data_IF_696425176920
#
_entry.id   IF_696425176920
#
_cell.length_a   1.000
_cell.length_b   1.000
_cell.length_c   1.000
_cell.angle_alpha   90.00
_cell.angle_beta   90.00
_cell.angle_gamma   90.00
#
_symmetry.space_group_name_H-M   'P 1'
#
loop_
_entity.id
_entity.type
_entity.pdbx_description
1 polymer ?
#
# COMPACT_ATOMS: atom_id res chain seq x y z
N UNK A 1 -60.80 -85.61 -9.51
CA UNK A 1 -59.48 -86.10 -10.95
C UNK A 1 -59.48 -84.94 -11.53
N UNK A 2 -58.44 -83.81 -11.55
CA UNK A 2 -58.38 -82.44 -11.88
C UNK A 2 -58.91 -81.28 -10.77
N UNK A 3 -58.61 -80.32 -10.50
CA UNK A 3 -56.75 -79.94 -9.85
C UNK A 3 -57.18 -78.66 -9.33
N UNK A 4 -55.86 -78.45 -8.09
CA UNK A 4 -55.30 -77.37 -7.36
C UNK A 4 -54.91 -76.01 -8.55
N UNK A 5 -55.69 -74.83 -8.04
CA UNK A 5 -54.58 -73.79 -8.27
C UNK A 5 -55.30 -72.79 -6.99
N UNK A 6 -54.37 -72.61 -5.73
CA UNK A 6 -54.31 -71.68 -5.16
C UNK A 6 -53.07 -70.78 -5.78
N UNK A 7 -53.42 -69.60 -6.25
CA UNK A 7 -52.02 -68.20 -5.90
C UNK A 7 -51.61 -68.56 -4.93
N UNK A 8 -50.10 -68.42 -5.57
CA UNK A 8 -48.92 -68.27 -4.29
C UNK A 8 -48.20 -66.84 -4.85
N UNK A 9 -48.91 -66.33 -3.54
CA UNK A 9 -48.49 -64.78 -3.44
C UNK A 9 -47.03 -64.23 -3.70
N UNK A 10 -46.31 -63.81 -4.96
CA UNK A 10 -44.99 -64.08 -5.45
C UNK A 10 -44.32 -62.69 -4.66
N UNK A 11 -43.72 -62.62 -3.29
CA UNK A 11 -43.53 -61.51 -3.15
C UNK A 11 -42.06 -61.55 -3.49
N UNK A 12 -42.05 -60.85 -4.39
CA UNK A 12 -40.84 -60.12 -5.06
C UNK A 12 -40.24 -59.46 -3.91
N UNK A 13 -39.40 -59.47 -3.40
CA UNK A 13 -38.49 -59.36 -2.08
C UNK A 13 -37.70 -58.11 -3.12
N UNK A 14 -37.85 -56.68 -3.52
CA UNK A 14 -36.84 -56.17 -3.70
C UNK A 14 -35.44 -55.72 -3.09
N UNK A 15 -34.76 -56.60 -3.64
CA UNK A 15 -33.42 -55.81 -2.87
C UNK A 15 -33.22 -54.80 -3.52
N UNK A 16 -33.31 -53.69 -3.12
CA UNK A 16 -32.54 -52.45 -3.33
C UNK A 16 -31.11 -52.32 -3.45
N UNK A 17 -30.36 -52.84 -4.47
CA UNK A 17 -29.07 -53.06 -4.96
C UNK A 17 -29.15 -51.13 -4.70
N UNK A 18 -28.71 -50.37 -3.48
CA UNK A 18 -27.61 -49.72 -3.13
C UNK A 18 -26.51 -49.37 -3.82
N UNK A 19 -26.15 -49.03 -5.51
CA UNK A 19 -25.39 -48.83 -5.70
C UNK A 19 -24.36 -47.64 -5.24
N UNK A 20 -23.28 -47.98 -4.62
CA UNK A 20 -22.05 -46.61 -3.72
C UNK A 20 -22.47 -45.75 -4.70
N UNK A 21 -22.66 -44.17 -4.36
CA UNK A 21 -22.59 -42.96 -4.76
C UNK A 21 -21.11 -42.88 -5.20
N UNK A 22 -20.19 -43.88 -5.73
CA UNK A 22 -18.37 -44.10 -5.34
C UNK A 22 -17.95 -44.03 -6.29
N UNK A 23 -18.30 -43.21 -7.93
CA UNK A 23 -17.95 -44.08 -9.33
C UNK A 23 -17.69 -42.69 -9.89
N UNK A 24 -18.22 -41.65 -9.44
CA UNK A 24 -18.03 -40.23 -10.47
C UNK A 24 -17.19 -39.36 -9.08
N UNK A 25 -17.45 -39.34 -8.04
CA UNK A 25 -16.70 -38.35 -7.47
C UNK A 25 -15.20 -38.78 -7.41
N UNK A 26 -14.61 -39.94 -7.89
CA UNK A 26 -13.32 -40.66 -7.78
C UNK A 26 -12.56 -40.06 -8.85
N UNK A 27 -13.20 -39.37 -10.08
CA UNK A 27 -12.13 -38.82 -11.09
C UNK A 27 -12.65 -37.40 -11.05
N UNK A 28 -13.78 -36.95 -10.49
CA UNK A 28 -13.83 -35.21 -10.45
C UNK A 28 -13.05 -34.58 -9.91
N UNK A 29 -12.54 -35.25 -8.53
CA UNK A 29 -11.52 -34.50 -7.53
C UNK A 29 -10.30 -34.61 -8.11
N UNK A 30 -9.62 -35.28 -8.68
CA UNK A 30 -8.29 -34.95 -8.95
C UNK A 30 -8.17 -34.35 -10.41
N UNK A 31 -9.41 -34.50 -11.39
CA UNK A 31 -9.47 -33.24 -12.40
C UNK A 31 -9.78 -32.02 -11.73
N UNK A 32 -10.46 -31.56 -11.10
CA UNK A 32 -10.56 -30.23 -10.19
C UNK A 32 -8.95 -29.62 -9.85
N UNK A 33 -8.79 -30.37 -9.20
CA UNK A 33 -7.31 -29.99 -8.55
C UNK A 33 -6.14 -29.73 -9.43
N UNK A 34 -6.00 -30.93 -10.49
CA UNK A 34 -5.59 -30.86 -11.75
C UNK A 34 -5.34 -29.32 -12.43
N UNK A 35 -6.85 -29.06 -12.59
CA UNK A 35 -7.60 -27.66 -13.52
C UNK A 35 -6.67 -26.45 -11.86
N UNK A 36 -7.06 -26.86 -11.32
CA UNK A 36 -6.34 -25.77 -10.11
C UNK A 36 -5.01 -25.36 -10.10
N UNK A 37 -4.40 -26.65 -9.95
CA UNK A 37 -2.81 -26.38 -10.35
C UNK A 37 -2.22 -25.59 -11.43
N UNK A 38 -2.96 -26.04 -12.62
CA UNK A 38 -2.60 -25.49 -13.70
C UNK A 38 -3.07 -23.66 -13.95
N UNK A 39 -4.26 -23.27 -13.39
CA UNK A 39 -5.12 -21.87 -13.01
C UNK A 39 -4.67 -20.94 -11.80
N UNK A 40 -3.87 -21.71 -10.49
CA UNK A 40 -4.15 -20.94 -9.39
C UNK A 40 -2.37 -20.57 -9.97
N UNK A 41 -2.54 -19.15 -9.44
CA UNK A 41 -0.94 -18.47 -9.20
C UNK A 41 -0.86 -18.66 -7.75
N UNK A 42 0.51 -18.95 -7.37
CA UNK A 42 0.95 -18.43 -6.22
C UNK A 42 0.87 -17.19 -5.42
N UNK A 43 0.86 -16.41 -4.56
CA UNK A 43 0.38 -15.18 -4.27
C UNK A 43 0.68 -14.97 -2.70
N UNK A 44 0.92 -15.24 -2.04
CA UNK A 44 1.72 -15.54 -0.74
C UNK A 44 2.92 -16.01 -0.45
N UNK A 45 3.98 -15.22 -0.74
CA UNK A 45 5.46 -15.64 -0.46
C UNK A 45 5.97 -15.80 0.38
N UNK A 46 7.15 -16.29 0.64
CA UNK A 46 8.23 -16.21 1.66
C UNK A 46 9.40 -15.19 1.11
N UNK A 47 9.63 -14.30 2.02
CA UNK A 47 10.34 -13.26 1.82
C UNK A 47 11.72 -13.46 1.60
N UNK A 48 12.48 -13.50 0.83
CA UNK A 48 13.95 -13.70 0.79
C UNK A 48 15.32 -13.85 2.14
N UNK A 49 15.53 -14.93 2.23
CA UNK A 49 16.30 -15.01 3.57
C UNK A 49 17.24 -13.70 3.94
N UNK A 50 17.97 -13.38 3.26
CA UNK A 50 18.96 -12.33 3.10
C UNK A 50 18.15 -11.06 3.50
N UNK A 51 16.86 -10.60 2.52
CA UNK A 51 16.18 -9.32 3.54
C UNK A 51 15.72 -9.33 4.81
N UNK A 52 15.75 -10.67 4.92
CA UNK A 52 14.62 -10.88 6.58
C UNK A 52 16.05 -10.87 7.57
N UNK A 53 17.20 -11.28 7.48
CA UNK A 53 18.33 -11.39 8.23
C UNK A 53 18.55 -10.01 8.35
N UNK A 54 18.60 -8.89 7.04
CA UNK A 54 18.96 -7.29 7.18
C UNK A 54 17.40 -6.59 8.56
N UNK A 55 16.74 -6.86 8.58
CA UNK A 55 15.52 -5.81 8.77
C UNK A 55 14.41 -6.76 9.36
N UNK A 56 14.71 -7.94 10.03
CA UNK A 56 13.52 -8.83 10.43
C UNK A 56 12.53 -8.53 10.98
N UNK A 57 12.07 -7.00 11.78
CA UNK A 57 11.22 -6.53 12.36
C UNK A 57 9.72 -5.99 11.55
N UNK A 58 10.42 -6.03 10.23
CA UNK A 58 9.75 -5.71 9.32
C UNK A 58 9.15 -6.28 8.37
N UNK A 59 9.45 -7.45 8.35
CA UNK A 59 8.74 -8.86 7.91
C UNK A 59 8.36 -10.32 8.69
N UNK A 60 8.56 -10.22 9.58
CA UNK A 60 8.64 -11.51 10.87
C UNK A 60 7.09 -11.02 11.66
N UNK A 61 6.22 -11.41 11.82
CA UNK A 61 4.85 -11.28 12.71
C UNK A 61 5.44 -11.26 14.36
N UNK A 62 5.00 -10.05 14.98
CA UNK A 62 5.52 -10.34 16.69
C UNK A 62 4.16 -10.01 17.47
N UNK A 63 2.78 -10.39 17.13
CA UNK A 63 1.76 -10.29 17.98
C UNK A 63 1.03 -11.46 17.73
N UNK A 64 0.56 -11.15 16.03
CA UNK A 64 -0.46 -12.34 15.83
C UNK A 64 0.27 -13.16 14.30
N UNK A 65 -0.02 -14.62 14.28
CA UNK A 65 0.29 -15.53 13.49
C UNK A 65 -0.78 -15.78 12.40
N UNK A 66 -0.88 -15.27 10.82
CA UNK A 66 -2.14 -15.52 10.12
C UNK A 66 -1.72 -16.45 9.13
N UNK A 67 -2.33 -17.48 8.66
CA UNK A 67 -2.36 -18.53 7.78
C UNK A 67 -0.49 -19.26 7.91
N UNK A 68 -0.33 -20.24 6.92
CA UNK A 68 0.66 -21.04 7.24
C UNK A 68 2.16 -20.69 7.65
N UNK A 69 2.61 -19.71 7.12
CA UNK A 69 4.34 -19.81 7.11
C UNK A 69 4.60 -19.52 8.34
N UNK A 70 3.71 -18.91 9.45
CA UNK A 70 4.20 -18.42 10.52
C UNK A 70 3.48 -19.04 12.03
N UNK A 71 2.66 -20.00 11.27
CA UNK A 71 1.79 -20.84 12.88
C UNK A 71 2.68 -21.47 13.66
N UNK A 72 2.06 -21.31 14.89
CA UNK A 72 2.91 -21.77 15.58
C UNK A 72 4.17 -21.28 16.49
N UNK A 73 4.85 -19.88 15.88
CA UNK A 73 5.73 -18.98 16.20
C UNK A 73 5.73 -18.52 17.56
N UNK A 74 6.66 -18.63 18.22
CA UNK A 74 6.55 -18.79 20.23
C UNK A 74 5.99 -16.94 20.28
N UNK A 75 6.38 -16.39 19.80
CA UNK A 75 6.03 -15.15 20.40
C UNK A 75 4.49 -14.39 19.92
N UNK A 76 3.74 -15.30 19.00
CA UNK A 76 2.33 -15.49 18.69
C UNK A 76 1.45 -15.86 19.49
N UNK A 77 2.40 -17.18 20.44
CA UNK A 77 1.08 -18.47 20.81
C UNK A 77 0.17 -17.52 21.78
N UNK A 78 -0.01 -16.60 22.48
CA UNK A 78 -0.71 -15.59 23.19
C UNK A 78 -1.92 -15.51 22.39
N UNK A 79 -1.17 -15.26 21.12
CA UNK A 79 -3.01 -15.15 20.34
C UNK A 79 -3.55 -16.08 19.82
N UNK A 80 -2.92 -17.57 19.87
CA UNK A 80 -3.71 -18.30 19.20
C UNK A 80 -4.92 -18.81 20.24
N UNK A 81 -4.95 -18.66 21.53
CA UNK A 81 -6.24 -18.70 22.39
C UNK A 81 -7.10 -17.78 22.11
N UNK A 82 -6.61 -16.66 21.92
CA UNK A 82 -7.51 -15.38 21.53
C UNK A 82 -8.41 -15.50 20.10
N UNK A 83 -7.71 -15.85 18.96
CA UNK A 83 -8.71 -16.04 18.10
C UNK A 83 -9.36 -17.50 18.15
N UNK A 84 -9.09 -18.63 18.80
CA UNK A 84 -10.24 -19.81 19.51
C UNK A 84 -11.47 -18.64 19.97
N UNK A 85 -11.23 -18.02 20.95
CA UNK A 85 -12.06 -17.20 21.76
C UNK A 85 -12.73 -15.98 20.69
N UNK A 86 -12.12 -15.84 19.57
CA UNK A 86 -13.24 -15.05 18.40
C UNK A 86 -13.66 -15.82 17.49
N UNK A 87 -13.49 -16.87 17.23
CA UNK A 87 -14.07 -17.91 16.19
C UNK A 87 -15.43 -18.41 17.04
N UNK A 88 -15.30 -18.58 18.33
CA UNK A 88 -16.19 -18.88 19.42
C UNK A 88 -17.24 -18.42 19.42
N UNK A 89 -17.07 -16.75 19.77
CA UNK A 89 -17.64 -15.71 19.97
C UNK A 89 -18.64 -15.41 17.95
N UNK A 90 -18.07 -15.62 17.64
CA UNK A 90 -18.48 -15.66 16.47
C UNK A 90 -19.78 -16.16 15.81
N UNK A 91 -19.58 -17.78 15.99
CA UNK A 91 -20.58 -18.74 15.48
C UNK A 91 -21.29 -19.23 17.21
N UNK A 92 -21.43 -18.53 18.03
CA UNK A 92 -22.35 -18.57 19.21
C UNK A 92 -23.24 -18.14 18.74
N UNK A 93 -23.39 -16.73 17.84
CA UNK A 93 -24.22 -15.85 17.95
C UNK A 93 -25.60 -16.85 17.32
N UNK A 94 -25.48 -17.73 16.92
CA UNK A 94 -27.40 -18.78 16.61
C UNK A 94 -26.85 -19.80 17.64
N UNK A 95 -28.06 -20.69 17.69
CA UNK A 95 -28.62 -21.44 18.15
C UNK A 95 -27.78 -22.81 17.88
N UNK A 96 -26.94 -23.13 16.57
CA UNK A 96 -26.68 -23.95 15.63
C UNK A 96 -25.27 -23.83 15.27
N UNK A 97 -24.60 -24.05 16.55
CA UNK A 97 -23.07 -23.69 16.95
C UNK A 97 -22.17 -24.96 15.99
N UNK A 98 -22.84 -26.08 16.34
CA UNK A 98 -22.17 -27.83 15.43
C UNK A 98 -22.31 -27.55 14.29
N UNK A 99 -23.95 -27.26 13.74
CA UNK A 99 -23.79 -27.29 12.50
C UNK A 99 -23.29 -26.13 11.66
N UNK A 100 -23.01 -25.19 12.28
CA UNK A 100 -22.46 -24.34 11.65
C UNK A 100 -20.90 -24.53 11.31
N UNK A 101 -20.38 -24.83 12.51
CA UNK A 101 -18.79 -25.62 12.37
C UNK A 101 -18.71 -26.65 11.61
N UNK A 102 -19.48 -27.25 11.34
CA UNK A 102 -18.97 -28.46 10.18
C UNK A 102 -19.10 -27.96 8.68
N UNK A 103 -20.45 -26.86 8.55
CA UNK A 103 -20.38 -26.11 7.16
C UNK A 103 -19.05 -25.27 7.22
N UNK A 104 -18.77 -24.86 7.69
CA UNK A 104 -17.11 -24.24 7.83
C UNK A 104 -16.27 -25.24 7.73
N UNK A 105 -15.93 -26.43 8.41
CA UNK A 105 -14.98 -27.61 8.16
C UNK A 105 -14.73 -27.98 6.86
N UNK A 106 -16.21 -28.30 6.37
CA UNK A 106 -16.23 -28.86 4.84
C UNK A 106 -16.00 -27.87 3.89
N UNK A 107 -16.96 -27.23 3.95
CA UNK A 107 -16.28 -25.60 3.23
C UNK A 107 -14.78 -25.67 3.01
N UNK A 108 -14.10 -25.82 3.95
CA UNK A 108 -12.73 -25.75 3.75
C UNK A 108 -11.96 -26.66 3.17
N UNK A 109 -12.28 -28.05 3.90
CA UNK A 109 -11.59 -28.95 2.81
C UNK A 109 -12.00 -29.23 1.67
N UNK A 110 -12.88 -28.54 1.16
CA UNK A 110 -13.41 -28.64 -0.71
C UNK A 110 -12.54 -27.62 -1.41
N UNK A 111 -11.89 -26.38 -0.21
CA UNK A 111 -11.17 -25.52 -0.40
C UNK A 111 -9.83 -25.74 -0.52
N UNK A 112 -9.35 -26.72 0.45
CA UNK A 112 -8.10 -26.81 0.67
C UNK A 112 -6.83 -26.78 -0.36
N UNK A 113 -7.21 -27.65 -0.84
CA UNK A 113 -6.12 -27.81 -2.36
C UNK A 113 -5.47 -26.28 -3.36
N UNK A 114 -6.46 -25.76 -3.11
CA UNK A 114 -6.40 -24.36 -3.95
C UNK A 114 -5.69 -23.47 -3.30
N UNK A 115 -6.29 -23.62 -1.70
CA UNK A 115 -5.85 -22.47 -0.78
C UNK A 115 -4.14 -22.92 -0.64
N UNK A 116 -3.60 -24.06 -0.28
CA UNK A 116 -2.44 -24.61 -0.35
C UNK A 116 -1.54 -23.76 -1.34
N UNK A 117 -2.21 -24.13 -2.75
CA UNK A 117 -1.54 -23.18 -4.40
C UNK A 117 -1.41 -22.21 -3.69
N UNK A 118 -1.82 -21.22 -2.97
CA UNK A 118 -1.91 -19.84 -2.72
C UNK A 118 -0.59 -19.34 -2.20
N UNK A 119 0.02 -20.45 -1.49
CA UNK A 119 1.24 -20.27 -0.69
C UNK A 119 2.58 -20.86 -1.37
N UNK A 120 3.78 -19.99 -2.03
CA UNK A 120 4.53 -20.36 -2.50
C UNK A 120 5.13 -21.18 -1.78
N UNK A 121 6.04 -22.36 -2.76
CA UNK A 121 7.05 -23.55 -1.82
C UNK A 121 6.37 -24.15 -0.57
N UNK A 122 5.46 -24.48 -0.57
CA UNK A 122 4.27 -24.74 0.55
C UNK A 122 4.51 -26.21 0.00
N UNK A 123 4.78 -27.31 0.70
CA UNK A 123 5.01 -28.69 0.42
C UNK A 123 3.16 -29.45 1.12
N UNK A 124 2.55 -29.97 -0.34
CA UNK A 124 1.05 -30.76 -0.39
C UNK A 124 1.04 -30.88 1.04
N UNK A 125 2.82 -31.76 1.46
CA UNK A 125 3.03 -32.79 2.94
C UNK A 125 3.18 -32.17 3.90
N UNK A 126 3.27 -31.10 3.96
CA UNK A 126 4.08 -30.20 5.37
C UNK A 126 3.06 -30.71 6.26
N UNK A 127 1.82 -29.74 6.19
CA UNK A 127 0.61 -29.62 7.54
C UNK A 127 0.25 -30.39 6.33
N UNK A 128 -0.46 -31.40 7.94
CA UNK A 128 -1.63 -32.48 7.23
C UNK A 128 -2.70 -31.98 7.37
N UNK A 129 -3.70 -32.09 6.46
CA UNK A 129 -5.08 -31.99 6.23
C UNK A 129 -6.03 -30.96 7.02
N UNK A 130 -6.11 -32.25 8.39
CA UNK A 130 -7.27 -31.67 9.26
C UNK A 130 -5.94 -30.48 9.82
N UNK A 131 -5.08 -30.67 10.50
CA UNK A 131 -4.09 -28.93 10.70
C UNK A 131 -4.17 -27.69 9.98
N UNK A 132 -4.37 -27.82 8.57
CA UNK A 132 -4.70 -27.03 7.72
C UNK A 132 -5.72 -26.53 7.49
N UNK A 133 -6.38 -27.20 7.97
CA UNK A 133 -8.42 -26.92 8.20
C UNK A 133 -8.40 -25.82 9.59
N UNK A 134 -7.92 -26.75 10.39
CA UNK A 134 -7.70 -26.03 11.90
C UNK A 134 -7.20 -24.59 11.75
N UNK A 135 -6.22 -24.25 11.18
CA UNK A 135 -5.37 -22.89 11.29
C UNK A 135 -6.34 -22.00 10.51
N UNK A 136 -6.37 -22.77 8.80
CA UNK A 136 -7.29 -21.91 8.38
C UNK A 136 -8.57 -21.58 8.84
N UNK A 137 -9.45 -22.26 10.03
CA UNK A 137 -11.07 -21.76 10.27
C UNK A 137 -11.13 -21.10 11.50
N UNK A 138 -9.47 -21.18 12.33
CA UNK A 138 -8.94 -19.88 13.41
C UNK A 138 -8.86 -18.92 12.95
N UNK A 139 -8.02 -18.62 11.86
CA UNK A 139 -7.04 -17.34 11.61
C UNK A 139 -8.62 -16.30 10.94
N UNK A 140 -9.00 -16.88 10.09
CA UNK A 140 -10.47 -16.27 9.26
C UNK A 140 -11.67 -16.25 10.04
N UNK A 141 -12.14 -16.90 11.15
CA UNK A 141 -12.54 -16.59 11.97
C UNK A 141 -12.33 -15.76 12.60
N UNK A 142 -11.53 -15.31 13.58
CA UNK A 142 -10.58 -14.17 14.60
C UNK A 142 -10.47 -12.87 13.21
N UNK A 143 -10.46 -13.29 12.18
CA UNK A 143 -10.07 -11.87 11.60
C UNK A 143 -11.52 -11.53 11.56
N UNK A 144 -12.44 -12.30 10.52
CA UNK A 144 -14.24 -11.90 10.53
C UNK A 144 -14.57 -11.06 11.91
N UNK A 145 -13.92 -11.89 13.00
CA UNK A 145 -15.04 -11.32 14.48
C UNK A 145 -14.12 -9.77 14.79
N UNK A 146 -12.59 -10.13 14.60
CA UNK A 146 -12.41 -8.83 14.70
C UNK A 146 -12.74 -7.63 13.99
N UNK A 147 -13.27 -7.90 12.37
CA UNK A 147 -13.65 -6.88 11.66
C UNK A 147 -14.80 -6.38 12.05
N UNK A 148 -15.56 -7.40 12.14
CA UNK A 148 -17.26 -7.23 12.97
C UNK A 148 -16.87 -6.10 14.42
N UNK A 149 -16.65 -6.61 15.04
CA UNK A 149 -16.34 -6.23 16.17
C UNK A 149 -15.40 -4.47 16.20
N UNK A 150 -14.65 -4.69 15.24
CA UNK A 150 -14.68 -3.00 14.98
C UNK A 150 -15.25 -2.29 14.45
N UNK A 151 -15.95 -2.09 13.52
CA UNK A 151 -17.04 -1.76 12.95
C UNK A 151 -18.34 -1.39 13.73
N UNK A 152 -19.20 -2.20 14.91
CA UNK A 152 -20.13 -2.57 15.42
C UNK A 152 -19.80 -2.50 17.23
N UNK A 153 -19.81 -1.47 17.36
CA UNK A 153 -19.76 -0.79 18.94
C UNK A 153 -20.13 -2.00 19.93
N UNK A 154 -21.22 -2.43 20.19
CA UNK A 154 -22.39 -3.46 20.72
C UNK A 154 -21.45 -4.77 20.54
N UNK A 155 -20.43 -5.21 19.82
CA UNK A 155 -20.12 -6.63 19.91
C UNK A 155 -18.84 -6.67 20.86
N UNK A 156 -18.57 -5.65 21.06
CA UNK A 156 -17.11 -5.38 21.94
C UNK A 156 -17.23 -5.55 23.34
N UNK A 157 -16.97 -7.00 24.08
CA UNK A 157 -16.93 -6.86 25.46
C UNK A 157 -16.29 -6.28 26.38
N UNK A 158 -16.48 -5.90 27.47
CA UNK A 158 -15.98 -5.45 28.80
C UNK A 158 -15.10 -5.48 28.87
N UNK A 159 -14.61 -6.50 28.92
CA UNK A 159 -13.18 -7.40 28.98
C UNK A 159 -12.74 -7.94 27.67
N UNK A 160 -12.76 -7.58 26.74
CA UNK A 160 -12.08 -7.95 25.53
C UNK A 160 -10.77 -6.94 24.91
N UNK A 161 -9.69 -7.95 25.20
CA UNK A 161 -8.24 -8.11 25.40
C UNK A 161 -7.90 -6.81 24.42
N UNK A 162 -8.13 -7.46 23.10
CA UNK A 162 -7.85 -7.01 21.75
C UNK A 162 -7.95 -5.50 22.13
N UNK A 163 -9.29 -4.92 22.35
CA UNK A 163 -9.46 -3.55 22.00
C UNK A 163 -9.32 -2.73 23.51
N UNK A 164 -9.04 -3.49 24.87
CA UNK A 164 -9.07 -2.83 25.34
C UNK A 164 -7.16 -2.33 26.15
N UNK A 165 -6.92 -3.10 25.47
CA UNK A 165 -5.21 -2.89 25.62
C UNK A 165 -4.51 -2.28 24.88
N UNK A 166 -4.21 -0.87 25.48
CA UNK A 166 -3.73 -0.20 24.42
C UNK A 166 -2.19 0.10 23.58
N UNK A 167 -2.78 -0.30 21.99
CA UNK A 167 -1.44 -0.27 21.20
C UNK A 167 -1.67 -1.18 20.37
N UNK A 168 -2.29 -2.77 21.36
CA UNK A 168 -3.00 -3.92 20.52
C UNK A 168 -3.11 -3.77 19.08
N UNK A 169 -4.04 -2.86 18.83
CA UNK A 169 -5.13 -3.02 17.91
C UNK A 169 -3.89 -2.46 16.69
N UNK A 170 -3.02 -1.51 17.00
CA UNK A 170 -1.68 -1.39 16.09
C UNK A 170 -1.03 -1.99 15.92
N UNK A 171 -0.52 -3.08 16.41
CA UNK A 171 0.50 -3.96 16.64
C UNK A 171 -0.04 -4.94 15.56
N UNK A 172 -1.39 -5.65 15.79
CA UNK A 172 -2.28 -6.81 15.15
C UNK A 172 -2.12 -6.41 13.90
N UNK A 173 -2.53 -4.75 13.16
CA UNK A 173 -2.71 -4.33 11.84
C UNK A 173 -0.85 -4.57 11.64
N UNK A 174 0.06 -4.18 11.98
CA UNK A 174 1.19 -3.89 11.41
C UNK A 174 1.59 -5.67 10.48
N UNK A 175 1.04 -6.52 12.19
CA UNK A 175 1.22 -7.77 11.29
C UNK A 175 0.71 -8.27 10.31
N UNK A 176 -0.53 -7.86 10.30
CA UNK A 176 -1.88 -8.01 9.00
C UNK A 176 -1.01 -7.61 8.03
N UNK A 177 0.28 -6.71 7.94
CA UNK A 177 0.86 -6.49 6.56
C UNK A 177 1.58 -6.78 6.11
N UNK A 178 2.42 -7.69 6.63
CA UNK A 178 3.29 -8.61 6.28
C UNK A 178 3.03 -9.80 5.17
N UNK A 179 3.76 -9.61 4.05
CA UNK A 179 3.63 -10.71 2.85
C UNK A 179 3.52 -12.08 3.23
N UNK A 180 4.58 -12.74 4.17
CA UNK A 180 4.59 -13.93 5.05
C UNK A 180 3.00 -14.33 5.65
N UNK A 181 2.44 -13.50 6.40
CA UNK A 181 1.51 -13.52 7.64
C UNK A 181 0.22 -13.32 6.92
N UNK A 182 -0.36 -13.92 5.96
CA UNK A 182 -1.24 -14.10 4.98
C UNK A 182 -1.84 -14.76 5.16
N UNK A 183 -3.43 -15.12 4.60
CA UNK A 183 -4.33 -16.08 4.31
C UNK A 183 -5.33 -15.63 2.96
N UNK A 184 -5.40 -16.63 1.88
CA UNK A 184 -6.23 -16.15 1.03
C UNK A 184 -7.41 -15.29 1.20
N UNK A 185 -7.59 -14.61 0.41
CA UNK A 185 -8.70 -14.21 0.43
C UNK A 185 -10.13 -14.60 0.23
N UNK A 186 -10.42 -15.60 -0.55
CA UNK A 186 -11.42 -16.37 -1.12
C UNK A 186 -11.69 -17.11 0.20
N UNK A 187 -10.90 -17.71 0.85
CA UNK A 187 -11.36 -18.42 2.51
C UNK A 187 -12.34 -17.60 3.37
N UNK A 188 -11.65 -16.29 3.88
CA UNK A 188 -12.38 -15.45 4.44
C UNK A 188 -13.47 -15.01 3.64
N UNK A 189 -14.33 -14.54 2.12
CA UNK A 189 -15.21 -14.86 1.84
C UNK A 189 -15.99 -15.32 1.75
N UNK A 190 -15.56 -17.32 1.70
CA UNK A 190 -16.35 -18.61 2.05
C UNK A 190 -16.69 -18.45 3.14
N UNK A 191 -16.15 -18.08 4.03
CA UNK A 191 -16.68 -18.43 5.56
C UNK A 191 -17.52 -17.16 5.80
N UNK A 192 -17.24 -15.88 5.41
CA UNK A 192 -18.22 -14.94 5.66
C UNK A 192 -19.71 -15.13 5.14
N UNK A 193 -19.77 -16.17 4.21
CA UNK A 193 -21.07 -16.43 3.75
C UNK A 193 -21.91 -17.47 4.73
N UNK A 194 -21.12 -18.00 5.40
CA UNK A 194 -21.55 -19.27 6.75
C UNK A 194 -21.88 -19.11 7.73
N UNK A 195 -21.01 -18.07 8.16
CA UNK A 195 -20.85 -18.00 9.73
C UNK A 195 -21.96 -17.03 10.36
N UNK A 196 -22.41 -16.86 11.05
CA UNK A 196 -23.58 -16.07 11.44
C UNK A 196 -23.27 -14.07 12.07
N UNK A 197 -23.43 -13.30 10.87
CA UNK A 197 -23.14 -12.42 10.48
C UNK A 197 -24.31 -11.64 10.99
N UNK A 198 -24.12 -10.33 12.07
CA UNK A 198 -25.30 -9.72 12.87
C UNK A 198 -26.43 -8.88 11.44
N UNK A 199 -27.44 -9.23 11.90
CA UNK A 199 -28.18 -9.09 10.81
C UNK A 199 -28.30 -7.19 10.47
N UNK A 200 -28.07 -5.94 11.48
CA UNK A 200 -27.67 -5.11 11.21
C UNK A 200 -26.71 -4.74 10.85
N UNK A 201 -25.42 -5.64 10.74
CA UNK A 201 -24.74 -5.08 9.63
C UNK A 201 -24.49 -5.60 8.10
N UNK A 202 -24.90 -3.96 7.36
CA UNK A 202 -25.05 -4.47 6.35
C UNK A 202 -23.74 -4.38 5.48
N UNK A 203 -22.87 -4.13 5.88
CA UNK A 203 -21.42 -3.96 5.49
C UNK A 203 -20.99 -5.39 4.82
N UNK A 204 -20.16 -5.20 3.35
CA UNK A 204 -19.65 -6.54 3.20
C UNK A 204 -18.02 -6.22 4.00
N UNK A 205 -17.62 -8.21 3.81
CA UNK A 205 -16.19 -8.48 3.93
C UNK A 205 -15.14 -7.59 3.71
N UNK A 206 -15.45 -7.12 2.30
CA UNK A 206 -14.02 -5.93 2.14
C UNK A 206 -14.23 -4.92 2.52
N UNK A 207 -15.20 -3.83 2.63
CA UNK A 207 -15.64 -2.71 3.22
C UNK A 207 -15.39 -3.16 4.86
N UNK A 208 -15.59 -4.40 5.66
CA UNK A 208 -15.22 -4.35 6.91
C UNK A 208 -13.82 -4.58 6.89
N UNK A 209 -13.07 -5.08 6.04
CA UNK A 209 -11.79 -5.18 5.98
C UNK A 209 -10.98 -3.65 6.00
N UNK A 210 -11.65 -3.14 4.83
CA UNK A 210 -11.10 -1.81 4.38
C UNK A 210 -10.97 -0.61 5.74
N UNK A 211 -11.87 -0.83 6.23
CA UNK A 211 -12.53 0.14 7.51
C UNK A 211 -11.72 -0.28 8.83
N UNK A 212 -11.20 -1.46 8.63
CA UNK A 212 -10.30 -1.93 9.62
C UNK A 212 -8.56 -1.30 9.22
N UNK A 213 -8.44 -0.92 7.89
CA UNK A 213 -7.29 -0.61 7.46
C UNK A 213 -6.95 0.81 6.97
N UNK A 214 -7.44 1.45 6.55
CA UNK A 214 -8.03 2.61 6.37
C UNK A 214 -7.32 3.93 6.33
N UNK A 215 -7.02 3.65 7.87
CA UNK A 215 -6.15 4.52 8.47
C UNK A 215 -4.17 4.26 8.48
N UNK A 216 -4.28 3.05 7.91
CA UNK A 216 -2.87 2.61 7.33
C UNK A 216 -2.31 3.18 5.60
N UNK A 217 -3.05 3.32 4.77
CA UNK A 217 -3.45 3.10 3.82
C UNK A 217 -3.36 5.17 3.28
N UNK A 218 -2.08 5.40 3.05
CA UNK A 218 -2.14 7.15 2.65
C UNK A 218 -2.87 7.60 1.22
N UNK A 219 -3.64 8.00 1.98
CA UNK A 219 -4.03 8.71 0.34
C UNK A 219 -6.11 8.85 1.34
N UNK A 220 -6.78 9.15 -0.38
CA UNK A 220 -8.12 9.18 -0.21
C UNK A 220 -8.60 7.83 -0.05
N UNK A 221 -9.51 8.06 1.28
CA UNK A 221 -10.52 6.88 1.71
C UNK A 221 -11.22 6.62 0.38
N UNK A 222 -11.82 7.29 0.07
CA UNK A 222 -13.43 6.98 -1.10
C UNK A 222 -12.52 6.50 -2.22
N UNK A 223 -11.64 7.44 -2.75
CA UNK A 223 -10.77 6.41 -3.85
C UNK A 223 -10.35 4.85 -3.34
N UNK A 224 -9.87 5.14 -2.51
CA UNK A 224 -9.01 3.85 -1.94
C UNK A 224 -10.09 2.65 -2.01
N UNK A 225 -10.83 2.77 -0.97
CA UNK A 225 -12.47 2.03 -1.02
C UNK A 225 -12.74 0.91 -2.28
N UNK A 226 -12.86 1.94 -3.05
CA UNK A 226 -13.53 1.53 -5.19
C UNK A 226 -12.21 0.48 -5.37
N UNK A 227 -10.70 1.05 -4.88
CA UNK A 227 -9.58 0.45 -5.59
C UNK A 227 -9.93 -1.21 -4.58
N UNK A 228 -9.91 -1.21 -3.51
CA UNK A 228 -9.91 -1.97 -2.63
C UNK A 228 -10.86 -3.14 -2.79
N UNK A 229 -12.07 -2.46 -3.19
CA UNK A 229 -13.18 -3.56 -3.80
C UNK A 229 -13.06 -4.22 -4.87
N UNK A 230 -11.56 -4.31 -5.51
CA UNK A 230 -11.64 -5.16 -6.61
C UNK A 230 -11.42 -6.84 -6.42
N UNK A 231 -10.97 -7.63 -7.21
CA UNK A 231 -10.70 -9.14 -6.75
C UNK A 231 -9.41 -9.15 -6.36
N UNK A 232 -8.94 -9.63 -5.21
CA UNK A 232 -7.47 -9.55 -4.85
C UNK A 232 -7.54 -10.78 -3.77
N UNK A 233 -6.07 -11.10 -3.45
CA UNK A 233 -5.27 -12.48 -3.71
C UNK A 233 -5.64 -12.64 -2.29
N UNK A 234 -5.08 -11.77 -1.42
CA UNK A 234 -4.98 -11.23 0.26
C UNK A 234 -4.94 -10.04 0.93
N UNK A 235 -4.97 -9.92 1.67
CA UNK A 235 -5.07 -8.47 2.39
C UNK A 235 -4.05 -7.25 1.74
N UNK A 236 -2.78 -7.59 2.04
CA UNK A 236 -1.65 -7.21 1.44
C UNK A 236 -1.66 -6.86 -0.01
N UNK A 237 -2.47 -7.48 -0.39
CA UNK A 237 -2.60 -7.59 -2.35
C UNK A 237 -4.15 -6.61 -2.95
N UNK A 238 -4.58 -6.75 -1.73
CA UNK A 238 -5.93 -5.69 -1.81
C UNK A 238 -5.31 -4.19 -1.22
N UNK A 239 -4.89 -4.09 -0.42
CA UNK A 239 -3.88 -2.75 0.16
C UNK A 239 -3.34 -2.25 -1.04
N UNK A 240 -2.42 -2.74 -1.66
CA UNK A 240 -1.59 -2.74 -3.21
C UNK A 240 -2.27 -1.93 -4.10
N UNK A 241 -3.98 -2.56 -4.57
CA UNK A 241 -4.53 -2.33 -5.81
C UNK A 241 -4.87 -0.70 -4.66
N UNK A 242 -5.03 -0.42 -3.44
CA UNK A 242 -5.09 1.12 -2.76
C UNK A 242 -3.73 2.19 -4.19
N UNK A 243 -3.07 1.34 -4.69
CA UNK A 243 -1.76 2.85 -4.87
C UNK A 243 -2.12 2.28 -6.30
N UNK A 244 -2.54 1.47 -6.73
CA UNK A 244 -2.32 1.49 -8.52
C UNK A 244 -2.77 2.63 -9.19
N UNK A 245 -2.16 2.98 -9.82
CA UNK A 245 -2.80 4.21 -10.53
C UNK A 245 -4.05 4.42 -11.38
N UNK A 246 -4.80 5.20 -11.47
CA UNK A 246 -5.97 5.39 -11.96
C UNK A 246 -5.93 5.84 -13.51
N UNK A 247 -4.99 6.73 -13.50
CA UNK A 247 -4.22 7.45 -15.07
C UNK A 247 -3.45 7.00 -15.60
N UNK A 248 -3.20 6.39 -17.55
CA UNK A 248 -2.22 6.17 -17.78
C UNK A 248 -1.08 6.82 -17.68
N UNK A 249 -0.51 6.14 -17.50
CA UNK A 249 1.08 6.38 -17.17
C UNK A 249 1.49 7.74 -18.64
N UNK A 250 2.09 8.57 -18.32
CA UNK A 250 3.31 9.36 -19.66
C UNK A 250 4.25 8.48 -20.49
N UNK A 251 4.34 7.99 -21.12
CA UNK A 251 5.18 7.46 -22.11
C UNK A 251 6.59 8.39 -22.41
N UNK A 252 7.86 7.73 -21.89
CA UNK A 252 8.67 8.64 -22.76
C UNK A 252 8.93 7.97 -24.05
N UNK A 253 9.46 9.28 -24.85
CA UNK A 253 10.32 9.09 -26.26
C UNK A 253 11.40 8.49 -26.04
N UNK A 254 12.22 8.41 -24.91
CA UNK A 254 13.81 7.66 -25.25
C UNK A 254 13.75 6.88 -24.18
N UNK A 255 14.14 5.53 -24.38
CA UNK A 255 14.49 4.11 -23.14
C UNK A 255 15.60 4.90 -21.76
N UNK A 256 15.75 6.04 -21.97
CA UNK A 256 16.83 5.67 -21.20
C UNK A 256 16.58 7.21 -20.23
N UNK A 257 15.88 7.07 -18.98
CA UNK A 257 16.23 7.76 -18.10
C UNK A 257 15.13 7.03 -16.47
N UNK A 258 16.15 6.54 -15.77
CA UNK A 258 16.37 6.31 -14.75
C UNK A 258 16.27 6.78 -13.21
N UNK A 259 15.23 8.01 -13.57
CA UNK A 259 14.95 8.53 -12.25
C UNK A 259 15.26 10.36 -12.40
N UNK A 260 14.95 10.89 -11.27
CA UNK A 260 14.90 12.12 -11.41
C UNK A 260 16.20 13.17 -11.82
N UNK A 261 16.23 13.78 -13.34
CA UNK A 261 17.75 14.47 -13.40
C UNK A 261 18.27 15.22 -11.92
N UNK A 262 17.52 15.37 -10.78
CA UNK A 262 17.98 16.38 -10.01
C UNK A 262 17.77 16.46 -8.52
N UNK A 263 17.94 16.14 -7.65
CA UNK A 263 17.42 16.39 -6.31
C UNK A 263 16.91 17.83 -6.04
N UNK A 264 15.89 17.83 -4.65
CA UNK A 264 14.81 19.11 -4.48
C UNK A 264 15.84 20.47 -5.11
N UNK A 265 16.68 20.50 -4.20
CA UNK A 265 17.78 21.92 -3.67
C UNK A 265 17.78 22.22 -5.24
N UNK A 266 18.47 21.20 -6.41
CA UNK A 266 18.98 21.64 -7.47
C UNK A 266 17.55 21.90 -8.49
N UNK A 267 16.80 20.61 -8.55
CA UNK A 267 14.81 21.14 -8.86
C UNK A 267 14.50 22.93 -8.67
N UNK A 268 14.94 23.05 -7.47
CA UNK A 268 14.53 24.68 -7.19
C UNK A 268 15.54 25.23 -8.07
N UNK A 269 16.95 25.58 -7.90
CA UNK A 269 17.96 26.17 -8.41
C UNK A 269 17.96 26.57 -10.25
N UNK A 270 17.29 25.46 -10.45
CA UNK A 270 16.56 25.10 -12.14
C UNK A 270 15.50 26.05 -12.85
N UNK A 271 14.77 26.79 -11.48
CA UNK A 271 13.32 27.21 -11.64
C UNK A 271 12.32 26.36 -11.67
N UNK A 272 12.39 25.02 -11.16
CA UNK A 272 10.89 24.18 -11.11
C UNK A 272 10.67 24.15 -9.92
N UNK A 273 9.35 24.69 -9.77
CA UNK A 273 8.54 24.74 -8.44
C UNK A 273 7.95 23.34 -7.67
N UNK A 274 8.80 23.23 -6.59
CA UNK A 274 8.34 21.45 -5.96
C UNK A 274 6.61 22.65 -5.16
N UNK A 275 5.49 22.02 -5.54
CA UNK A 275 4.59 21.95 -4.59
C UNK A 275 3.33 21.32 -4.27
N UNK A 276 2.84 21.02 -3.08
CA UNK A 276 1.79 20.16 -2.63
C UNK A 276 0.93 19.65 -3.81
N UNK A 277 0.79 18.59 -4.23
CA UNK A 277 -0.96 18.02 -5.09
C UNK A 277 -1.83 18.45 -4.68
N UNK A 278 -3.07 18.45 -4.80
CA UNK A 278 -4.82 18.52 -4.23
C UNK A 278 -4.62 17.16 -4.22
N UNK A 279 -4.59 16.40 -5.62
CA UNK A 279 -4.74 14.72 -5.57
C UNK A 279 -3.42 13.73 -3.70
N UNK A 280 -4.75 12.96 -3.79
CA UNK A 280 -4.58 12.07 -2.21
C UNK A 280 -4.25 10.61 -2.68
N UNK A 281 -3.82 10.40 -4.71
CA UNK A 281 -3.53 9.10 -4.65
C UNK A 281 -1.91 9.37 -4.58
N UNK A 282 -1.20 8.51 -4.16
CA UNK A 282 0.34 8.63 -3.55
C UNK A 282 1.34 8.67 -5.01
N UNK A 283 0.63 7.80 -6.07
CA UNK A 283 1.51 7.89 -7.28
C UNK A 283 1.13 9.17 -7.80
N UNK A 284 0.24 9.72 -7.92
CA UNK A 284 -0.01 10.59 -8.97
C UNK A 284 0.53 11.64 -9.08
N UNK A 285 2.06 11.57 -9.23
CA UNK A 285 3.06 12.93 -9.28
C UNK A 285 2.46 13.64 -10.86
N UNK A 286 2.72 14.41 -10.99
CA UNK A 286 2.70 15.76 -12.09
C UNK A 286 3.81 16.10 -12.05
N UNK A 287 3.79 16.65 -13.73
CA UNK A 287 5.15 18.51 -14.26
C UNK A 287 4.13 19.02 -15.13
N UNK A 288 4.03 20.37 -14.87
CA UNK A 288 3.59 20.61 -15.53
C UNK A 288 3.97 22.58 -15.47
N UNK A 289 4.31 22.80 -16.40
CA UNK A 289 5.06 24.64 -16.51
C UNK A 289 5.85 24.68 -16.03
N UNK A 290 7.23 23.72 -15.29
CA UNK A 290 7.45 24.43 -14.66
C UNK A 290 7.54 23.67 -12.88
N UNK A 291 6.19 23.21 -12.43
CA UNK A 291 5.50 22.85 -11.37
C UNK A 291 5.64 21.31 -11.21
N UNK A 292 6.07 20.88 -10.35
CA UNK A 292 6.15 19.85 -10.17
C UNK A 292 5.15 19.47 -8.73
N UNK A 293 4.36 18.52 -9.22
CA UNK A 293 3.26 18.79 -8.24
C UNK A 293 3.27 16.82 -7.70
N UNK A 294 3.87 17.00 -6.34
CA UNK A 294 3.80 15.89 -5.46
C UNK A 294 2.70 15.66 -4.35
N UNK A 295 2.01 14.61 -4.46
CA UNK A 295 0.72 14.24 -2.99
C UNK A 295 1.38 14.32 -2.16
N UNK A 296 1.16 14.39 -1.07
CA UNK A 296 1.42 14.91 0.46
C UNK A 296 1.43 13.42 0.67
N UNK A 297 2.73 12.40 1.60
CA UNK A 297 2.51 11.79 2.23
C UNK A 297 3.19 12.40 4.14
N UNK A 298 2.32 11.63 4.93
CA UNK A 298 2.12 11.17 5.77
C UNK A 298 3.01 9.94 6.03
N UNK A 299 4.31 10.40 7.19
CA UNK A 299 4.95 9.35 7.71
C UNK A 299 4.75 8.23 8.85
N UNK A 300 4.00 7.36 9.07
CA UNK A 300 3.65 7.00 10.58
C UNK A 300 4.74 5.87 10.48
N UNK A 301 4.42 5.48 11.81
CA UNK A 301 5.49 4.14 12.11
C UNK A 301 5.27 2.66 11.53
N UNK A 302 4.49 2.58 10.95
CA UNK A 302 4.01 1.32 9.63
C UNK A 302 4.62 1.92 8.62
N UNK A 303 4.88 2.82 7.98
CA UNK A 303 4.84 3.16 6.64
C UNK A 303 6.25 2.52 5.89
N UNK A 304 7.09 2.04 6.86
CA UNK A 304 8.28 1.65 6.45
C UNK A 304 7.80 0.08 6.34
N UNK A 305 7.28 -0.36 7.03
CA UNK A 305 7.11 -1.77 6.89
C UNK A 305 5.94 -2.10 5.73
N UNK A 306 4.92 -1.06 5.72
CA UNK A 306 4.35 -1.23 4.66
C UNK A 306 4.88 -1.36 3.17
N UNK A 307 5.43 -0.06 3.15
CA UNK A 307 6.17 0.12 1.80
C UNK A 307 7.18 -1.01 1.41
N UNK A 308 7.97 -1.63 2.36
CA UNK A 308 8.92 -3.20 2.56
C UNK A 308 8.37 -4.27 1.76
N UNK A 309 6.91 -4.11 2.58
CA UNK A 309 6.21 -5.59 2.18
C UNK A 309 5.82 -5.53 0.62
N UNK A 310 5.28 -4.17 0.32
CA UNK A 310 4.26 -4.05 -1.35
C UNK A 310 5.58 -4.00 -1.89
N UNK A 311 6.98 -3.60 -1.89
CA UNK A 311 8.34 -3.80 -2.44
C UNK A 311 8.03 -5.41 -2.70
N UNK A 312 8.57 -6.09 -1.98
CA UNK A 312 8.50 -7.68 -1.82
C UNK A 312 7.34 -8.15 -3.00
N UNK A 313 6.11 -7.43 -2.36
CA UNK A 313 5.16 -8.45 -3.56
C UNK A 313 5.80 -8.11 -5.11
N UNK A 314 5.89 -6.70 -4.93
CA UNK A 314 6.84 -6.08 -6.93
C UNK A 314 7.60 -7.56 -7.24
N UNK A 315 8.54 -7.87 -6.60
CA UNK A 315 9.46 -8.36 -6.57
C UNK A 315 9.63 -10.39 -6.60
N UNK A 316 8.31 -10.78 -6.50
CA UNK A 316 7.99 -12.19 -6.20
C UNK A 316 6.98 -12.78 -7.13
N UNK A 317 6.61 -11.99 -7.60
CA UNK A 317 5.30 -12.73 -8.48
C UNK A 317 5.42 -12.11 -10.13
N UNK A 318 5.71 -12.93 -10.92
CA UNK A 318 5.13 -13.15 -12.69
C UNK A 318 3.98 -11.78 -12.87
N UNK A 319 4.55 -11.13 -14.00
CA UNK A 319 3.39 -10.03 -14.61
C UNK A 319 2.97 -8.65 -13.22
N UNK A 320 3.81 -8.72 -11.99
CA UNK A 320 3.98 -7.05 -11.17
C UNK A 320 4.51 -5.99 -11.73
N UNK A 321 3.75 -4.97 -11.41
CA UNK A 321 4.29 -3.65 -11.88
C UNK A 321 4.90 -3.01 -10.86
N UNK A 322 5.84 -2.63 -10.88
CA UNK A 322 6.74 -1.78 -9.99
C UNK A 322 6.83 -0.02 -9.67
N UNK A 323 5.41 -0.09 -9.55
CA UNK A 323 4.80 1.08 -9.12
C UNK A 323 5.36 1.74 -7.74
N UNK A 324 5.47 0.92 -6.78
CA UNK A 324 5.25 1.44 -5.44
C UNK A 324 7.41 1.44 -5.26
N UNK A 325 7.60 0.49 -5.58
CA UNK A 325 9.32 0.50 -5.75
C UNK A 325 9.57 1.77 -6.63
N UNK A 326 8.90 1.82 -8.05
CA UNK A 326 9.14 3.55 -9.16
C UNK A 326 9.39 4.68 -7.78
N UNK A 327 8.20 4.53 -7.22
CA UNK A 327 8.12 5.80 -6.65
C UNK A 327 8.78 6.06 -5.21
N UNK A 328 9.40 4.93 -4.47
CA UNK A 328 10.27 5.18 -3.70
C UNK A 328 11.89 5.54 -3.98
N UNK A 329 12.10 4.80 -5.47
CA UNK A 329 13.10 5.39 -5.80
C UNK A 329 13.15 7.15 -6.39
N UNK A 330 11.99 7.63 -6.94
CA UNK A 330 12.10 8.48 -7.17
C UNK A 330 11.65 9.71 -5.92
N UNK A 331 11.77 9.25 -4.95
CA UNK A 331 11.69 9.78 -3.21
C UNK A 331 12.91 9.98 -2.81
N UNK A 332 13.44 8.73 -2.79
CA UNK A 332 14.78 8.91 -2.08
C UNK A 332 15.74 9.74 -3.46
N UNK A 333 15.75 9.92 -4.69
CA UNK A 333 16.64 10.76 -5.59
C UNK A 333 16.21 12.00 -5.34
N UNK A 334 14.87 12.61 -5.02
CA UNK A 334 14.31 13.71 -4.93
C UNK A 334 14.98 14.27 -3.11
N UNK A 335 15.21 13.59 -2.19
CA UNK A 335 15.59 13.12 -0.90
C UNK A 335 16.56 13.01 -0.84
N UNK A 336 17.30 13.64 -1.35
CA UNK A 336 19.09 12.32 -1.08
C UNK A 336 19.85 13.29 0.51
N UNK A 337 19.61 14.69 0.81
CA UNK A 337 20.48 15.46 1.72
C UNK A 337 19.29 15.97 3.19
N UNK A 338 19.49 15.99 4.01
CA UNK A 338 18.84 16.79 4.88
C UNK A 338 18.01 18.21 4.37
N UNK A 339 18.86 19.12 3.62
CA UNK A 339 18.33 20.25 3.34
C UNK A 339 16.98 20.07 2.43
N UNK A 340 17.15 19.07 1.58
CA UNK A 340 16.11 18.11 0.69
C UNK A 340 14.94 18.22 1.18
N UNK A 341 15.24 17.24 2.20
CA UNK A 341 13.64 16.90 3.86
C UNK A 341 13.31 18.10 3.76
N UNK A 342 14.34 18.94 4.14
CA UNK A 342 13.65 20.11 4.98
C UNK A 342 12.95 20.79 3.98
N UNK A 343 13.41 20.99 2.61
CA UNK A 343 12.67 21.74 1.37
C UNK A 343 11.05 20.90 1.60
N UNK A 344 11.01 20.19 1.27
CA UNK A 344 9.73 18.98 1.03
C UNK A 344 8.90 19.20 2.16
N UNK A 345 9.81 18.96 3.60
CA UNK A 345 8.67 19.37 4.45
C UNK A 345 8.15 20.79 4.27
N UNK A 346 8.77 21.96 4.53
CA UNK A 346 8.27 23.23 4.71
C UNK A 346 7.06 23.35 2.89
N UNK A 347 7.28 22.27 2.22
CA UNK A 347 6.02 22.70 1.10
C UNK A 347 5.24 21.79 1.23
N UNK A 348 5.38 21.43 2.69
CA UNK A 348 3.80 19.81 3.31
C UNK A 348 3.83 18.86 2.74
N UNK A 349 4.71 18.74 1.37
CA UNK A 349 4.52 17.07 0.81
C UNK A 349 5.06 16.29 1.22
N UNK A 350 5.60 16.59 2.22
CA UNK A 350 6.40 15.15 3.43
C UNK A 350 5.90 15.62 4.75
N UNK A 351 5.35 14.91 5.76
CA UNK A 351 5.01 15.43 7.25
C UNK A 351 5.18 14.08 7.77
N UNK A 352 5.62 14.55 9.32
CA UNK A 352 5.24 13.36 10.40
C UNK A 352 4.46 13.61 11.67
N UNK A 353 3.94 12.47 11.66
CA UNK A 353 2.93 12.91 12.92
C UNK A 353 3.15 11.83 14.26
N UNK A 354 4.38 11.22 13.82
CA UNK A 354 4.14 10.08 14.79
C UNK A 354 5.77 9.48 14.89
N UNK A 355 6.76 9.95 14.25
CA UNK A 355 8.03 9.54 14.50
C UNK A 355 9.10 10.12 15.55
N UNK A 356 8.70 9.58 16.66
CA UNK A 356 9.67 9.67 18.00
C UNK A 356 11.43 10.40 17.54
N UNK A 357 11.40 9.65 16.48
CA UNK A 357 13.16 10.06 15.78
C UNK A 357 12.72 10.62 14.74
N UNK A 358 13.08 11.74 14.60
CA UNK A 358 13.11 12.79 13.37
C UNK A 358 14.02 12.62 12.57
N UNK A 359 14.96 11.67 12.88
CA UNK A 359 16.37 11.17 11.45
C UNK A 359 15.76 10.03 10.66
N UNK A 360 14.70 9.22 10.99
CA UNK A 360 13.97 7.89 10.88
C UNK A 360 13.07 8.44 9.24
N UNK A 361 12.35 9.23 9.38
CA UNK A 361 11.76 10.14 8.13
C UNK A 361 13.03 10.81 7.25
N UNK A 362 14.54 10.97 7.62
CA UNK A 362 15.89 11.84 6.69
C UNK A 362 16.05 11.09 5.60
N UNK A 363 16.07 9.33 6.13
CA UNK A 363 16.83 7.89 5.83
C UNK A 363 15.96 6.91 5.55
N UNK A 364 14.36 6.81 5.45
CA UNK A 364 13.36 6.08 5.06
C UNK A 364 13.44 5.77 3.87
N UNK A 365 13.31 6.81 2.99
CA UNK A 365 13.64 6.50 1.57
C UNK A 365 14.79 5.94 0.97
N UNK A 366 15.89 6.11 1.86
CA UNK A 366 17.57 5.61 1.66
C UNK A 366 17.39 4.16 1.92
N UNK A 367 16.90 3.97 2.94
CA UNK A 367 16.77 2.11 3.65
C UNK A 367 15.90 1.45 2.74
N UNK A 368 14.75 2.14 1.94
CA UNK A 368 13.77 1.49 1.28
C UNK A 368 14.54 1.04 -0.07
N UNK A 369 15.29 1.90 -0.47
CA UNK A 369 15.99 1.41 -2.17
C UNK A 369 17.15 0.69 -1.60
N UNK A 370 18.05 0.55 -0.54
CA UNK A 370 19.01 -0.78 -0.19
C UNK A 370 18.63 -2.01 -0.42
N UNK A 371 17.58 -2.23 -0.19
CA UNK A 371 16.58 -3.68 -0.21
C UNK A 371 16.32 -3.82 -1.37
N UNK A 372 16.25 -2.88 -2.07
CA UNK A 372 15.34 -2.92 -3.86
C UNK A 372 17.08 -3.94 -4.52
N UNK A 373 16.33 -5.02 -5.32
CA UNK A 373 16.54 -5.51 -6.32
C UNK A 373 16.15 -4.91 -8.07
N UNK A 374 15.40 -4.05 -7.87
CA UNK A 374 14.86 -3.52 -8.76
C UNK A 374 15.28 -2.14 -8.65
N UNK A 375 15.52 -2.18 -10.40
CA UNK A 375 16.59 -1.10 -10.98
C UNK A 375 17.94 -1.00 -11.18
N UNK A 376 18.33 -2.80 -11.32
CA UNK A 376 19.65 -2.87 -11.67
C UNK A 376 19.77 -3.43 -13.12
N UNK A 377 18.69 -4.03 -13.29
CA UNK A 377 18.63 -4.54 -14.79
C UNK A 377 18.04 -4.28 -15.96
N UNK A 378 17.96 -3.89 -17.11
CA UNK A 378 17.90 -3.27 -18.35
C UNK A 378 16.65 -2.93 -18.43
N UNK A 379 15.41 -3.83 -18.29
CA UNK A 379 14.51 -4.45 -18.74
C UNK A 379 13.30 -3.61 -17.87
N UNK A 380 13.68 -3.48 -16.41
CA UNK A 380 13.02 -3.06 -14.90
C UNK A 380 11.81 -1.59 -15.66
N UNK A 381 10.78 -2.17 -15.70
CA UNK A 381 9.90 -0.87 -16.12
C UNK A 381 9.79 -0.01 -14.95
N UNK A 382 10.21 1.46 -14.86
CA UNK A 382 10.26 2.67 -14.17
C UNK A 382 9.06 3.16 -14.82
N UNK A 383 7.98 3.76 -13.71
CA UNK A 383 7.08 4.21 -13.92
C UNK A 383 7.05 5.84 -14.25
N UNK A 384 8.14 6.31 -13.53
CA UNK A 384 8.00 7.81 -13.93
C UNK A 384 9.24 8.18 -14.85
N UNK A 385 9.49 7.30 -16.10
CA UNK A 385 10.18 8.13 -17.32
C UNK A 385 9.68 8.75 -18.01
N UNK A 386 8.64 8.88 -17.99
CA UNK A 386 8.13 10.02 -19.01
C UNK A 386 7.88 11.48 -18.32
N UNK A 387 7.77 11.09 -16.56
CA UNK A 387 7.34 12.45 -16.11
C UNK A 387 9.05 12.82 -16.03
N UNK A 388 9.80 12.07 -15.69
CA UNK A 388 11.46 12.06 -15.64
C UNK A 388 12.23 13.20 -17.13
N UNK A 389 11.78 12.84 -17.87
CA UNK A 389 11.93 12.96 -19.44
C UNK A 389 11.18 14.53 -19.22
N UNK A 390 10.21 14.88 -18.71
CA UNK A 390 9.43 16.16 -18.87
C UNK A 390 10.27 16.97 -18.05
N UNK A 391 10.68 16.52 -17.11
CA UNK A 391 11.70 17.69 -16.26
C UNK A 391 12.71 18.00 -16.90
N UNK A 392 13.71 16.54 -17.30
CA UNK A 392 14.79 16.50 -17.92
C UNK A 392 14.91 17.89 -19.39
N UNK A 393 13.76 17.92 -19.89
CA UNK A 393 13.76 18.63 -21.17
C UNK A 393 13.05 19.95 -20.77
N UNK A 394 12.48 20.56 -19.65
CA UNK A 394 11.97 21.86 -19.07
C UNK A 394 13.22 22.82 -19.40
N UNK A 395 13.20 23.65 -20.30
CA UNK A 395 14.21 24.76 -20.52
C UNK A 395 13.10 26.22 -19.83
N UNK A 396 13.60 26.73 -19.26
CA UNK A 396 12.65 27.53 -18.23
C UNK A 396 12.83 28.84 -19.43
N UNK A 397 11.00 29.20 -19.53
CA UNK A 397 10.93 30.38 -21.41
C UNK A 397 11.90 31.17 -20.98
N UNK A 398 12.59 31.24 -21.86
CA UNK A 398 14.13 32.99 -21.74
C UNK A 398 13.65 34.18 -21.68
N UNK A 399 13.10 34.72 -20.74
CA UNK A 399 13.18 36.06 -20.42
C UNK A 399 14.63 36.83 -20.30
N UNK A 400 15.26 35.68 -20.35
CA UNK A 400 16.93 35.93 -20.55
C UNK A 400 18.23 35.40 -21.26
N UNK A 401 18.13 35.80 -22.65
CA UNK A 401 18.72 35.78 -23.29
C UNK A 401 19.82 36.81 -23.28
N UNK A 402 20.85 36.57 -21.93
CA UNK A 402 22.11 37.95 -21.80
C UNK A 402 22.79 38.57 -20.81
N UNK A 403 22.46 37.42 -19.76
CA UNK A 403 23.63 37.14 -18.81
C UNK A 403 24.25 36.21 -18.63
N UNK A 404 24.88 35.37 -19.94
CA UNK A 404 25.61 34.98 -20.25
C UNK A 404 27.23 34.60 -20.85
N UNK A 405 27.02 36.52 -20.98
CA UNK A 405 28.42 37.29 -21.18
C UNK A 405 28.83 38.16 -20.22
N UNK A 406 28.98 37.49 -19.14
CA UNK A 406 29.38 38.88 -17.68
C UNK A 406 30.96 37.69 -17.54
N UNK A 407 32.24 38.99 -17.73
CA UNK A 407 33.52 37.88 -17.31
C UNK A 407 32.85 37.52 -15.70
N UNK A 408 33.75 36.40 -15.68
CA UNK A 408 34.00 36.17 -13.72
C UNK A 408 34.27 37.22 -13.28
N UNK A 409 33.81 37.16 -12.14
CA UNK A 409 34.26 38.06 -11.13
C UNK A 409 36.11 38.30 -10.72
N UNK A 410 36.12 39.32 -10.84
CA UNK A 410 37.83 40.07 -10.71
C UNK A 410 37.86 39.45 -9.28
N UNK A 411 39.30 38.92 -8.76
CA UNK A 411 39.34 38.44 -7.51
C UNK A 411 39.66 39.34 -6.59
N UNK A 412 39.39 39.11 -5.34
CA UNK A 412 38.66 39.92 -4.39
C UNK A 412 40.19 40.64 -4.01
N UNK A 413 40.63 41.71 -4.38
CA UNK A 413 41.91 42.54 -4.24
C UNK A 413 41.88 43.79 -4.82
N UNK A 414 41.04 44.47 -5.87
CA UNK A 414 41.09 45.53 -6.14
C UNK A 414 39.82 46.31 -6.37
N UNK A 415 39.51 47.27 -5.69
CA UNK A 415 38.41 48.00 -4.81
C UNK A 415 38.99 48.88 -3.73
N UNK A 416 40.28 49.57 -3.84
CA UNK A 416 40.46 50.98 -3.03
C UNK A 416 39.98 52.14 -4.46
N UNK A 417 39.18 52.47 -4.63
CA UNK A 417 38.94 54.09 -5.50
C UNK A 417 37.18 54.38 -4.99
N UNK A 418 37.07 55.61 -4.53
CA UNK A 418 35.57 55.76 -3.89
C UNK A 418 35.02 56.92 -5.23
N UNK A 419 34.72 56.19 -6.29
CA UNK A 419 34.14 57.18 -7.60
C UNK A 419 32.61 56.92 -7.21
N UNK A 420 32.14 55.14 -6.69
CA UNK A 420 30.60 55.27 -6.89
C UNK A 420 29.98 55.81 -5.84
N UNK A 421 30.50 56.44 -4.23
CA UNK A 421 29.97 57.23 -3.60
C UNK A 421 29.86 58.74 -4.52
N UNK A 422 30.27 59.22 -4.81
CA UNK A 422 30.56 60.99 -5.28
C UNK A 422 29.38 60.70 -6.44
N UNK A 423 29.17 59.92 -7.37
CA UNK A 423 28.16 59.40 -8.62
C UNK A 423 26.83 59.47 -7.91
N UNK A 424 26.92 58.78 -7.31
CA UNK A 424 25.23 58.46 -6.21
C UNK A 424 24.69 60.07 -5.49
N UNK A 425 26.05 60.65 -5.30
CA UNK A 425 25.97 61.72 -4.68
C UNK A 425 25.35 62.87 -5.57
N UNK A 426 26.13 63.19 -6.91
CA UNK A 426 25.72 63.91 -7.70
C UNK A 426 24.62 63.72 -8.61
N UNK A 427 23.93 62.42 -8.61
CA UNK A 427 22.75 61.84 -8.92
C UNK A 427 21.44 61.92 -8.49
N UNK A 428 21.58 62.35 -6.94
CA UNK A 428 20.16 62.92 -5.92
C UNK A 428 20.69 64.06 -5.72
N UNK A 429 21.80 64.72 -6.05
CA UNK A 429 21.55 65.86 -6.00
C UNK A 429 20.85 66.87 -7.10
N UNK A 430 21.21 66.24 -8.24
CA UNK A 430 20.13 66.35 -9.73
C UNK A 430 18.96 66.14 -9.64
N UNK A 431 18.78 65.30 -8.94
CA UNK A 431 16.86 64.60 -8.84
C UNK A 431 16.33 65.88 -7.95
N UNK A 432 16.82 66.42 -6.83
CA UNK A 432 16.40 67.20 -5.94
C UNK A 432 16.23 68.93 -7.08
N UNK A 433 16.98 69.22 -7.43
CA UNK A 433 16.95 70.17 -7.90
C UNK A 433 16.17 69.76 -9.45
N UNK A 434 15.89 68.76 -10.05
CA UNK A 434 14.88 69.11 -10.89
C UNK A 434 13.86 68.96 -9.93
N UNK A 435 13.35 68.32 -8.94
CA UNK A 435 11.81 68.41 -8.42
C UNK A 435 11.70 69.61 -7.90
N UNK A 436 12.61 70.44 -7.20
CA UNK A 436 12.95 71.73 -6.93
C UNK A 436 12.43 73.11 -7.85
N UNK A 437 12.95 72.78 -9.17
CA UNK A 437 12.15 73.53 -10.17
C UNK A 437 10.86 73.38 -10.82
N UNK A 438 10.46 71.67 -10.59
CA UNK A 438 8.95 71.49 -10.89
C UNK A 438 8.37 72.48 -10.32
N UNK A 439 8.67 72.38 -9.22
CA UNK A 439 7.58 72.88 -7.80
C UNK A 439 7.37 74.62 -7.61
N UNK A 440 8.72 75.19 -8.03
CA UNK A 440 8.41 76.47 -8.55
C UNK A 440 8.05 76.83 -10.24
N UNK A 441 7.80 76.16 -10.76
CA UNK A 441 7.74 76.18 -11.97
C UNK A 441 5.93 76.20 -11.78
N UNK A 442 5.42 74.92 -10.89
CA UNK A 442 4.24 74.66 -10.70
C UNK A 442 3.25 75.86 -9.70
N UNK A 443 3.84 76.35 -8.50
CA UNK A 443 3.95 77.26 -7.70
C UNK A 443 3.37 78.74 -8.19
N UNK A 444 4.97 78.98 -9.81
CA UNK A 444 4.66 80.29 -10.57
C UNK A 444 3.54 80.38 -11.85
N UNK A 445 2.90 79.50 -12.02
CA UNK A 445 1.65 79.25 -13.00
C UNK A 445 0.62 79.58 -11.85
N UNK A 446 0.41 78.67 -10.41
CA UNK A 446 -0.60 79.03 -9.88
C UNK A 446 -0.94 80.73 -9.33
N UNK A 447 0.51 81.09 -8.87
CA UNK A 447 0.61 82.54 -8.37
C UNK A 447 0.57 83.50 -10.04
N UNK A 448 0.17 82.74 -11.03
CA UNK A 448 -0.40 84.06 -12.03
C UNK A 448 -1.40 83.99 -12.96
N UNK A 449 -2.62 82.93 -11.96
CA UNK A 449 -3.78 82.72 -11.88
C UNK A 449 -4.48 83.34 -10.84
N UNK A 450 -4.32 83.98 -9.98
CA UNK A 450 -5.21 84.85 -9.32
C UNK A 450 -4.20 86.32 -9.39
#
# INVERSE_FOLDING_TARGET
MATSMSEPTDVLQHVAIEIPKGSYDSLVIPLKEKMETMTTASCIFKVDEKLREIDEKHYLPQTVSIGIFHHGRDNTKFMEEHKWRYLYSLLNRKSHLEATLDKCVKSLRELEHKARLCYKDLKQDEVPSDKFVEIMLADAGFLIELFLKYAIKGLKRRGDYVFNMSGLLYELRCDMLLLENQIPYFILQRLFEIVPIPNHCKLSLTELAFRFFRDMIPGDHRLHLAKFGQEGNHFLDLIRHCFLPTVPRIKAKQQEVRGLPYKASKLKDAGIKLKKATTEDLLDIKFAKGVLEIPPINVHQYTETLLRNLITIEQSGPGTTNHISSYVFLMKTLLPENKDVKLVKRKQILTNYDVSDKKQVETLFHRLCEEMKVMENADDEFYYNGLCEQVKEYKRSSWQPRLKTMPPPLKPGYLQRPLPRIVIVLLVLFIVLVFVGALFSIISFFRHKL
#
